data_IF_707284247823
#
_entry.id   IF_707284247823
#
_cell.length_a   1.000
_cell.length_b   1.000
_cell.length_c   1.000
_cell.angle_alpha   90.00
_cell.angle_beta   90.00
_cell.angle_gamma   90.00
#
_symmetry.space_group_name_H-M   'P 1'
#
loop_
_entity.id
_entity.type
_entity.pdbx_description
1 polymer ?
#
# COMPACT_ATOMS: atom_id res chain seq x y z
N UNK A 1 17.13 3.33 6.90
CA UNK A 1 16.68 3.52 5.48
C UNK A 1 15.45 2.56 5.75
N UNK A 2 14.23 2.97 5.00
CA UNK A 2 13.20 1.46 4.78
C UNK A 2 13.39 1.23 3.16
N UNK A 3 13.44 0.19 2.79
CA UNK A 3 13.65 -0.39 1.55
C UNK A 3 12.43 -1.11 1.48
N UNK A 4 12.00 -0.50 0.33
CA UNK A 4 10.40 -1.00 -0.08
C UNK A 4 10.90 -2.17 -0.94
N UNK A 5 10.09 -3.22 -0.92
CA UNK A 5 10.23 -4.65 -1.85
C UNK A 5 8.96 -4.40 -2.42
N UNK A 6 8.73 -5.23 -3.60
CA UNK A 6 7.22 -5.20 -4.51
C UNK A 6 7.63 -6.99 -4.84
N UNK A 7 6.27 -7.48 -3.79
CA UNK A 7 6.06 -8.50 -4.14
C UNK A 7 4.85 -9.60 -4.98
N UNK A 8 4.60 -10.11 -5.92
CA UNK A 8 3.31 -10.45 -6.06
C UNK A 8 2.66 -12.18 -4.95
N UNK A 9 1.54 -12.16 -4.38
CA UNK A 9 1.66 -13.33 -3.61
C UNK A 9 0.74 -14.52 -4.51
N UNK A 10 1.57 -15.29 -5.07
CA UNK A 10 1.01 -16.76 -5.36
C UNK A 10 1.34 -18.00 -5.21
N UNK A 11 0.46 -18.69 -4.85
CA UNK A 11 0.39 -20.26 -4.49
C UNK A 11 0.48 -20.38 -2.80
N UNK A 12 0.41 -19.53 -2.15
CA UNK A 12 0.61 -19.45 -0.55
C UNK A 12 2.15 -19.00 -0.37
N UNK A 13 2.61 -18.05 -1.71
CA UNK A 13 4.08 -17.69 -1.44
C UNK A 13 4.62 -16.11 -2.16
N UNK A 14 5.18 -15.19 -1.03
CA UNK A 14 5.43 -14.09 -1.75
C UNK A 14 6.53 -13.89 -2.46
N UNK A 15 6.57 -13.43 -4.03
CA UNK A 15 7.55 -13.66 -4.91
C UNK A 15 7.94 -12.18 -5.27
N UNK A 16 8.69 -12.01 -5.04
CA UNK A 16 10.07 -10.41 -4.99
C UNK A 16 9.38 -10.29 -6.64
N UNK A 17 9.27 -9.13 -6.86
CA UNK A 17 9.30 -8.74 -8.26
C UNK A 17 10.45 -8.46 -9.44
N UNK A 18 11.66 -7.89 -8.12
CA UNK A 18 13.32 -8.15 -8.08
C UNK A 18 13.86 -8.91 -7.25
N UNK A 19 14.74 -9.06 -7.71
CA UNK A 19 16.35 -9.78 -6.74
C UNK A 19 16.63 -9.27 -5.81
N UNK A 20 16.38 -9.86 -4.34
CA UNK A 20 16.77 -9.37 -2.92
C UNK A 20 18.23 -9.74 -2.80
N UNK A 21 18.74 -8.83 -2.33
CA UNK A 21 19.89 -8.90 -1.41
C UNK A 21 19.61 -9.01 -0.03
N UNK A 22 19.24 -9.52 0.53
CA UNK A 22 19.75 -9.62 1.85
C UNK A 22 20.14 -10.72 2.73
N UNK A 23 20.93 -10.30 3.95
CA UNK A 23 21.75 -12.14 3.94
C UNK A 23 20.17 -12.81 4.44
N UNK A 24 20.74 -13.94 4.63
CA UNK A 24 20.39 -15.54 4.78
C UNK A 24 19.77 -15.07 6.84
N UNK A 25 18.75 -15.74 7.51
CA UNK A 25 18.18 -14.78 8.50
C UNK A 25 17.43 -14.08 8.87
N UNK A 26 17.64 -12.91 7.77
CA UNK A 26 16.91 -11.47 8.37
C UNK A 26 15.55 -11.52 8.05
N UNK A 27 15.32 -11.32 9.38
CA UNK A 27 13.65 -11.13 10.22
C UNK A 27 13.11 -9.82 9.01
N UNK A 28 11.83 -9.87 8.46
CA UNK A 28 11.72 -8.74 7.45
C UNK A 28 9.69 -8.66 8.12
N UNK A 29 9.68 -7.18 8.26
CA UNK A 29 8.14 -6.96 8.42
C UNK A 29 7.53 -7.18 7.13
N UNK A 30 6.44 -7.27 6.98
CA UNK A 30 5.22 -7.41 5.75
C UNK A 30 4.27 -6.56 5.93
N UNK A 31 4.27 -5.73 5.07
CA UNK A 31 3.41 -4.28 5.25
C UNK A 31 2.13 -4.66 3.93
N UNK A 32 0.88 -5.36 4.23
CA UNK A 32 -0.11 -5.32 3.10
C UNK A 32 -1.17 -4.07 3.11
N UNK A 33 -0.69 -3.33 2.10
CA UNK A 33 -1.00 -2.21 1.50
C UNK A 33 -2.80 -2.64 0.84
N UNK A 34 -4.10 -2.19 1.18
CA UNK A 34 -4.84 -1.94 0.48
C UNK A 34 -5.33 -1.41 -0.55
N UNK A 35 -5.65 -1.76 -1.65
CA UNK A 35 -6.06 -1.43 -2.91
C UNK A 35 -6.87 0.58 -2.67
N UNK A 36 -6.79 1.67 -3.33
CA UNK A 36 -8.05 2.41 -3.33
C UNK A 36 -9.16 1.92 -3.39
N UNK A 37 -9.30 1.36 -3.94
CA UNK A 37 -10.64 0.44 -4.31
C UNK A 37 -11.56 -0.18 -3.13
N UNK A 38 -10.21 -0.78 -2.38
CA UNK A 38 -11.17 -1.69 -1.13
C UNK A 38 -11.11 -0.85 -0.20
N UNK A 39 -10.12 0.79 0.14
CA UNK A 39 -10.27 1.27 0.93
C UNK A 39 -11.46 2.37 0.88
N UNK A 40 -12.33 2.69 -0.38
CA UNK A 40 -13.16 3.02 -0.95
C UNK A 40 -14.65 2.18 -0.74
N UNK A 41 -14.45 0.94 -0.65
CA UNK A 41 -15.75 0.05 -0.43
C UNK A 41 -15.66 -0.02 0.99
N UNK A 42 -14.49 -0.01 1.97
CA UNK A 42 -15.10 0.06 3.60
C UNK A 42 -15.38 1.49 4.40
N UNK A 43 -15.59 2.74 3.35
CA UNK A 43 -16.09 3.80 3.66
C UNK A 43 -17.37 3.99 3.05
N UNK A 44 -17.76 2.98 2.00
CA UNK A 44 -18.88 3.56 1.60
C UNK A 44 -20.61 3.44 2.38
N UNK A 45 -19.86 2.92 3.52
CA UNK A 45 -21.16 3.50 4.61
C UNK A 45 -21.17 4.11 5.72
N UNK A 46 -19.64 4.78 5.23
CA UNK A 46 -19.30 6.43 6.25
C UNK A 46 -20.47 7.43 5.52
N UNK A 47 -20.99 7.96 6.45
CA UNK A 47 -21.67 9.38 6.17
C UNK A 47 -20.79 10.64 6.11
N UNK A 48 -20.32 10.76 5.05
CA UNK A 48 -18.32 11.72 5.52
C UNK A 48 -18.85 13.21 5.04
N UNK A 49 -19.50 13.85 5.81
CA UNK A 49 -20.07 15.34 5.86
C UNK A 49 -18.71 16.08 4.98
N UNK A 50 -17.76 15.81 4.39
CA UNK A 50 -16.66 16.71 3.46
C UNK A 50 -16.86 15.33 2.45
N UNK A 51 -16.88 16.48 1.15
CA UNK A 51 -16.65 15.62 -0.43
C UNK A 51 -15.22 14.70 -0.16
N UNK A 52 -15.45 13.36 -0.48
CA UNK A 52 -14.78 12.46 -0.44
C UNK A 52 -13.72 12.17 -1.03
N UNK A 53 -13.93 13.11 -2.68
CA UNK A 53 -13.87 13.41 -3.79
C UNK A 53 -12.41 14.45 -3.53
N UNK A 54 -12.68 15.37 -3.07
CA UNK A 54 -11.87 16.43 -2.92
C UNK A 54 -10.84 16.18 -1.30
N UNK A 55 -10.79 15.29 -0.56
CA UNK A 55 -9.85 15.10 0.30
C UNK A 55 -8.89 13.96 -0.33
N UNK A 56 -9.28 12.92 -1.29
CA UNK A 56 -8.58 11.95 -1.83
C UNK A 56 -8.07 12.54 -2.73
N UNK A 57 -8.86 13.75 -3.41
CA UNK A 57 -6.97 14.57 -4.53
C UNK A 57 -6.33 15.66 -3.93
N UNK A 58 -6.78 16.28 -2.73
CA UNK A 58 -5.32 16.57 -1.86
C UNK A 58 -4.57 15.84 -1.24
N UNK A 59 -5.11 14.69 -1.01
CA UNK A 59 -4.36 13.64 -0.29
C UNK A 59 -2.78 13.26 -1.51
N UNK A 60 -3.64 13.05 -2.72
CA UNK A 60 -2.47 12.44 -4.14
C UNK A 60 -1.43 13.68 -4.19
N UNK A 61 -2.34 14.95 -4.22
CA UNK A 61 -1.42 16.33 -4.60
C UNK A 61 -0.39 16.67 -3.57
N UNK A 62 -0.30 16.28 -2.28
CA UNK A 62 0.63 16.27 -1.47
C UNK A 62 2.06 15.31 -1.48
N UNK A 63 1.40 13.94 -1.98
CA UNK A 63 2.55 13.35 -2.41
C UNK A 63 3.46 13.32 -3.92
N UNK A 64 3.07 14.26 -4.38
CA UNK A 64 3.95 14.42 -5.39
C UNK A 64 4.98 15.04 -4.76
N UNK A 65 5.11 16.25 -3.78
CA UNK A 65 6.63 16.84 -3.14
C UNK A 65 7.12 16.12 -2.31
N UNK A 66 7.15 14.72 -1.61
CA UNK A 66 7.82 13.99 -0.94
C UNK A 66 8.29 12.77 -1.33
#
# INVERSE_FOLDING_TARGET
MVTKIVAVYENGVLKPKKKLNLPEGMEVELIIKPSIKELLKAFENVEVKEDVERALKEGRERKIWE
#
